data_IF_950922834532
#
_entry.id   IF_950922834532
#
_cell.length_a   1.000
_cell.length_b   1.000
_cell.length_c   1.000
_cell.angle_alpha   90.00
_cell.angle_beta   90.00
_cell.angle_gamma   90.00
#
_symmetry.space_group_name_H-M   'P 1'
#
loop_
_entity.id
_entity.type
_entity.pdbx_description
1 polymer ?
#
# COMPACT_ATOMS: atom_id res chain seq x y z
N UNK A 1 16.70 -1.95 62.30
CA UNK A 1 16.07 -3.32 61.97
C UNK A 1 14.97 -2.68 61.76
N UNK A 2 13.83 -2.53 60.80
CA UNK A 2 14.09 -2.24 59.39
C UNK A 2 12.77 -2.41 58.84
N UNK A 3 12.62 -2.38 57.25
CA UNK A 3 12.00 -1.06 56.51
C UNK A 3 10.29 -1.76 56.39
N UNK A 4 9.39 -0.95 56.09
CA UNK A 4 8.42 -0.47 55.71
C UNK A 4 8.06 -1.59 54.43
N UNK A 5 7.24 -2.24 54.09
CA UNK A 5 6.60 -3.31 53.17
C UNK A 5 4.94 -2.86 52.42
N UNK A 6 5.48 -1.67 51.62
CA UNK A 6 4.44 -2.06 50.54
C UNK A 6 4.14 -2.61 49.31
N UNK A 7 3.31 -3.34 49.07
CA UNK A 7 3.57 -4.04 47.96
C UNK A 7 3.09 -3.56 46.53
N UNK A 8 3.67 -3.64 45.41
CA UNK A 8 3.50 -2.82 44.15
C UNK A 8 2.34 -3.14 43.21
N UNK A 9 1.81 -2.01 42.73
CA UNK A 9 0.88 -1.96 42.02
C UNK A 9 1.70 -2.75 40.55
N UNK A 10 1.21 -3.81 40.37
CA UNK A 10 1.29 -4.25 38.89
C UNK A 10 0.38 -4.35 37.70
N UNK A 11 -0.03 -2.65 37.14
CA UNK A 11 -0.86 -2.51 36.60
C UNK A 11 -0.35 -2.80 35.23
N UNK A 12 -0.87 -3.86 34.44
CA UNK A 12 -0.92 -4.36 33.14
C UNK A 12 -1.48 -3.61 32.07
N UNK A 13 -0.21 -2.36 31.65
CA UNK A 13 -0.39 -1.76 30.73
C UNK A 13 -0.83 -2.19 28.87
N UNK A 14 -2.26 -2.51 28.91
CA UNK A 14 -1.73 -2.55 27.37
C UNK A 14 -1.62 -1.90 26.35
N UNK A 15 -0.20 -2.15 25.65
CA UNK A 15 0.47 -1.50 24.81
C UNK A 15 -0.39 -1.51 23.53
N UNK A 16 -1.24 -0.34 23.43
CA UNK A 16 -2.39 -0.14 21.73
C UNK A 16 -1.37 0.02 20.90
N UNK A 17 -0.80 -1.20 20.32
CA UNK A 17 0.33 -1.19 18.60
C UNK A 17 -0.50 -0.80 17.76
N UNK A 18 -0.33 1.24 17.73
CA UNK A 18 -0.93 1.86 16.78
C UNK A 18 0.41 1.33 15.58
N UNK A 19 0.07 0.69 14.79
CA UNK A 19 1.52 0.43 13.70
C UNK A 19 1.26 1.98 13.23
N UNK A 20 2.78 2.41 13.36
CA UNK A 20 3.18 3.59 12.25
C UNK A 20 2.60 3.63 10.71
N UNK A 21 1.71 4.69 10.84
CA UNK A 21 1.22 4.65 8.63
C UNK A 21 2.66 5.29 8.36
N UNK A 22 3.00 4.38 7.40
CA UNK A 22 4.24 4.98 6.72
C UNK A 22 3.68 5.99 5.53
N UNK A 23 3.89 7.21 5.20
CA UNK A 23 3.44 7.80 4.11
C UNK A 23 4.95 8.11 3.48
N UNK A 24 4.69 7.04 2.03
CA UNK A 24 5.96 7.06 1.04
C UNK A 24 5.39 8.54 0.13
N UNK A 25 6.93 9.22 0.18
CA UNK A 25 7.11 10.38 -0.09
C UNK A 25 7.57 10.52 -1.53
N UNK A 26 7.03 10.23 -3.13
CA UNK A 26 8.13 10.31 -4.13
C UNK A 26 7.98 11.56 -4.52
N UNK A 27 9.30 12.31 -4.76
CA UNK A 27 9.19 13.88 -4.90
C UNK A 27 10.06 13.14 -6.60
N UNK A 28 9.45 12.96 -7.64
CA UNK A 28 9.82 11.96 -8.76
C UNK A 28 9.99 13.33 -9.94
N UNK A 29 11.49 13.18 -10.17
CA UNK A 29 12.06 14.54 -11.09
C UNK A 29 12.05 13.86 -12.61
N UNK A 30 11.09 13.03 -12.80
CA UNK A 30 11.12 12.63 -14.17
C UNK A 30 10.15 13.45 -15.18
N UNK A 31 10.12 13.36 -16.15
CA UNK A 31 9.25 14.14 -17.34
C UNK A 31 7.58 13.59 -17.09
N UNK A 32 7.08 13.70 -16.06
CA UNK A 32 5.76 13.19 -15.86
C UNK A 32 4.91 14.21 -16.92
N UNK A 33 3.91 13.65 -17.64
CA UNK A 33 2.62 14.21 -18.22
C UNK A 33 1.98 15.92 -18.04
N UNK A 34 2.56 16.69 -19.14
CA UNK A 34 2.34 17.72 -18.82
C UNK A 34 0.73 18.27 -18.61
N UNK A 35 -0.10 17.32 -18.58
CA UNK A 35 -1.85 16.86 -18.35
C UNK A 35 -2.16 17.23 -16.81
N UNK A 36 -1.10 17.08 -16.36
CA UNK A 36 -1.57 17.23 -14.95
C UNK A 36 -2.31 15.39 -13.94
N UNK A 37 -2.98 14.81 -15.25
CA UNK A 37 -3.95 13.86 -15.39
C UNK A 37 -2.72 12.19 -14.70
N UNK A 38 -3.40 11.65 -13.58
CA UNK A 38 -3.02 10.15 -13.80
C UNK A 38 -2.49 9.74 -15.03
N UNK A 39 -1.44 8.76 -15.00
CA UNK A 39 -0.82 8.14 -15.91
C UNK A 39 -0.07 6.60 -15.61
N UNK A 40 -0.27 6.07 -16.95
CA UNK A 40 0.70 4.93 -16.64
C UNK A 40 2.22 4.90 -15.73
N UNK A 41 3.03 5.22 -15.77
CA UNK A 41 3.85 6.14 -15.12
C UNK A 41 3.77 6.42 -13.84
N UNK A 42 2.91 6.83 -13.43
CA UNK A 42 2.41 7.02 -12.21
C UNK A 42 2.44 6.24 -11.50
N UNK A 43 1.69 4.97 -11.99
CA UNK A 43 0.90 3.76 -11.44
C UNK A 43 2.59 2.87 -11.65
N UNK A 44 3.28 2.85 -12.33
CA UNK A 44 4.85 2.28 -11.65
C UNK A 44 5.24 2.81 -10.96
N UNK A 45 5.76 4.17 -10.85
CA UNK A 45 6.25 4.88 -9.77
C UNK A 45 5.31 4.14 -8.44
N UNK A 46 4.89 4.14 -8.10
CA UNK A 46 3.96 4.41 -6.87
C UNK A 46 3.78 2.56 -6.49
N UNK A 47 3.73 1.91 -7.50
CA UNK A 47 3.39 0.30 -7.27
C UNK A 47 4.66 -0.25 -6.64
N UNK A 48 5.61 0.41 -7.85
CA UNK A 48 6.98 -0.36 -7.29
C UNK A 48 7.95 0.59 -5.79
N UNK A 49 7.02 1.82 -5.61
CA UNK A 49 7.15 2.08 -3.82
C UNK A 49 7.11 1.14 -2.98
N UNK A 50 5.14 1.21 -3.13
CA UNK A 50 4.67 0.67 -1.74
C UNK A 50 4.62 -0.80 -1.84
N UNK A 51 5.27 -2.02 -3.49
CA UNK A 51 5.56 -3.17 -3.40
C UNK A 51 6.74 -3.37 -2.43
N UNK A 52 7.37 -2.69 -2.84
CA UNK A 52 8.71 -2.67 -2.06
C UNK A 52 8.67 -2.44 -0.51
N UNK A 53 7.75 -1.83 -0.13
CA UNK A 53 7.57 -1.87 1.27
C UNK A 53 6.74 -3.35 1.82
N UNK A 54 5.85 -3.87 1.01
CA UNK A 54 5.32 -5.24 1.05
C UNK A 54 6.15 -6.50 1.20
N UNK A 55 7.12 -6.39 0.21
CA UNK A 55 7.89 -7.81 0.10
C UNK A 55 9.28 -7.31 1.84
N UNK A 56 9.26 -6.27 2.20
CA UNK A 56 10.34 -5.82 3.38
C UNK A 56 9.86 -5.94 4.69
N UNK A 57 7.93 -6.12 4.57
CA UNK A 57 6.96 -6.27 5.72
C UNK A 57 7.76 -7.55 6.66
N UNK A 58 7.68 -7.10 7.94
CA UNK A 58 7.50 -8.07 9.04
C UNK A 58 6.69 -9.27 8.88
N UNK A 59 5.77 -8.54 8.21
CA UNK A 59 4.54 -9.80 8.49
C UNK A 59 4.91 -10.86 7.14
N UNK A 60 5.37 -10.77 5.95
CA UNK A 60 6.22 -11.45 4.80
C UNK A 60 6.67 -12.00 5.82
N UNK A 61 7.90 -11.43 6.01
CA UNK A 61 8.97 -12.31 6.89
C UNK A 61 8.50 -13.33 7.67
N UNK A 62 7.68 -12.99 8.87
CA UNK A 62 7.00 -14.00 9.65
C UNK A 62 6.40 -14.61 8.88
N UNK A 63 5.31 -14.86 7.92
CA UNK A 63 4.89 -15.42 6.66
C UNK A 63 5.54 -16.53 6.65
N UNK A 64 6.62 -15.99 6.27
CA UNK A 64 7.33 -17.17 5.40
C UNK A 64 8.70 -17.82 6.07
N UNK A 65 8.85 -17.49 7.43
CA UNK A 65 9.18 -18.09 8.58
C UNK A 65 8.44 -19.34 9.16
N UNK A 66 7.47 -19.05 8.98
CA UNK A 66 6.21 -20.25 9.75
C UNK A 66 5.56 -21.43 8.43
N UNK A 67 5.48 -20.26 7.12
CA UNK A 67 5.07 -22.06 6.20
C UNK A 67 6.26 -21.75 5.38
N UNK A 68 6.00 -23.20 4.85
CA UNK A 68 7.20 -23.29 3.95
C UNK A 68 6.79 -23.49 2.74
N UNK A 69 5.93 -21.96 2.21
CA UNK A 69 5.52 -22.18 0.76
C UNK A 69 4.91 -20.40 0.42
N UNK A 70 4.79 -19.33 -0.30
CA UNK A 70 4.52 -18.27 -0.57
C UNK A 70 3.43 -18.17 -0.52
N UNK A 71 2.93 -16.92 -0.02
CA UNK A 71 1.04 -16.75 0.48
C UNK A 71 1.08 -16.61 -1.11
N UNK A 72 -0.67 -17.35 -1.27
CA UNK A 72 -0.99 -16.42 -2.37
C UNK A 72 -2.00 -15.27 -2.50
N UNK A 73 -1.74 -14.27 -3.43
CA UNK A 73 -2.47 -12.97 -3.66
C UNK A 73 -3.47 -13.43 -4.71
N UNK A 74 -4.66 -12.55 -4.47
CA UNK A 74 -5.32 -11.74 -5.28
C UNK A 74 -5.22 -10.19 -5.50
N UNK A 75 -5.30 -9.87 -7.05
CA UNK A 75 -5.40 -8.12 -7.07
C UNK A 75 -6.27 -7.95 -7.40
N UNK A 76 -7.40 -7.62 -6.44
CA UNK A 76 -9.09 -7.86 -7.17
C UNK A 76 -9.28 -5.93 -7.62
N UNK A 77 -9.32 -5.26 -6.50
CA UNK A 77 -9.60 -3.69 -7.58
C UNK A 77 -9.13 -2.69 -7.16
N UNK A 78 -8.72 -1.44 -7.96
CA UNK A 78 -8.79 -0.27 -7.59
C UNK A 78 -9.61 0.51 -7.57
N UNK A 79 -10.18 1.56 -7.00
CA UNK A 79 -10.91 2.78 -7.13
C UNK A 79 -10.25 3.55 -7.03
N UNK A 80 -10.71 4.75 -8.32
CA UNK A 80 -10.34 6.49 -8.29
C UNK A 80 -11.41 6.90 -7.66
N UNK A 81 -11.48 8.26 -7.12
CA UNK A 81 -12.47 9.58 -7.13
C UNK A 81 -12.45 10.31 -8.21
N UNK A 82 -11.71 10.38 -8.98
CA UNK A 82 -11.60 10.86 -10.45
C UNK A 82 -12.05 10.75 -11.57
N UNK A 83 -12.86 9.30 -11.49
CA UNK A 83 -13.78 8.66 -12.49
C UNK A 83 -12.83 7.93 -13.84
N UNK A 84 -11.79 7.43 -13.65
CA UNK A 84 -10.60 6.87 -15.02
C UNK A 84 -10.74 5.01 -14.58
N UNK A 85 -11.83 4.68 -15.22
CA UNK A 85 -11.35 3.24 -15.22
C UNK A 85 -10.42 2.37 -15.75
N UNK A 86 -9.72 3.45 -17.13
CA UNK A 86 -8.16 3.14 -17.62
C UNK A 86 -7.29 3.19 -16.55
N UNK A 87 -7.23 4.13 -15.61
CA UNK A 87 -5.84 4.38 -14.36
C UNK A 87 -6.38 2.99 -13.26
N UNK A 88 -7.48 2.66 -12.93
CA UNK A 88 -8.16 1.44 -12.13
C UNK A 88 -7.42 0.42 -12.89
N UNK A 89 -7.49 -0.08 -13.99
CA UNK A 89 -6.90 -1.08 -15.05
C UNK A 89 -5.45 -1.02 -14.81
N UNK A 90 -4.81 -0.01 -15.11
CA UNK A 90 -3.65 0.37 -15.50
C UNK A 90 -2.50 0.05 -14.06
N UNK A 91 -3.26 0.45 -13.16
CA UNK A 91 -2.62 0.17 -12.27
C UNK A 91 -2.93 -1.27 -11.29
N UNK A 92 -3.77 -2.18 -11.13
CA UNK A 92 -4.18 -3.46 -11.19
C UNK A 92 -2.99 -4.13 -12.22
N UNK A 93 -3.26 -3.77 -12.95
CA UNK A 93 -1.70 -4.73 -14.24
C UNK A 93 -0.46 -4.53 -13.52
N UNK A 94 -0.16 -3.14 -13.59
CA UNK A 94 1.32 -2.89 -13.12
C UNK A 94 1.71 -3.74 -11.95
N UNK A 95 0.54 -3.92 -11.08
CA UNK A 95 0.71 -4.59 -9.37
C UNK A 95 1.19 -6.49 -9.68
N UNK A 96 0.43 -6.43 -10.76
CA UNK A 96 -0.03 -8.31 -11.01
C UNK A 96 1.43 -8.28 -11.56
N UNK A 97 1.93 -7.77 -12.78
CA UNK A 97 3.60 -8.06 -13.18
C UNK A 97 4.25 -7.75 -12.32
N UNK A 98 4.00 -6.96 -11.33
CA UNK A 98 5.44 -6.61 -10.54
C UNK A 98 5.44 -7.80 -9.43
N UNK A 99 4.24 -8.10 -8.79
CA UNK A 99 4.09 -9.32 -8.13
C UNK A 99 4.93 -10.85 -8.52
N UNK A 100 3.78 -10.69 -10.40
CA UNK A 100 4.49 -12.21 -10.88
C UNK A 100 6.29 -11.96 -11.01
N UNK A 101 6.80 -11.26 -11.25
CA UNK A 101 8.47 -10.96 -11.84
C UNK A 101 9.24 -11.32 -10.48
N UNK A 102 8.88 -10.96 -9.26
CA UNK A 102 9.40 -10.60 -8.15
C UNK A 102 9.01 -12.08 -7.62
N UNK A 103 8.26 -13.19 -8.15
CA UNK A 103 8.30 -14.37 -7.64
C UNK A 103 8.30 -14.41 -5.63
N UNK A 104 7.88 -13.65 -5.79
CA UNK A 104 7.48 -13.44 -3.79
C UNK A 104 5.74 -14.10 -3.45
N UNK A 105 5.36 -13.78 -3.79
CA UNK A 105 3.31 -14.40 -3.86
C UNK A 105 3.29 -15.53 -5.00
N UNK A 106 1.98 -16.14 -5.02
CA UNK A 106 1.86 -16.77 -5.79
C UNK A 106 0.33 -16.23 -6.41
N UNK A 107 0.55 -14.97 -7.29
CA UNK A 107 -0.88 -14.69 -8.35
C UNK A 107 -1.72 -15.33 -8.38
N UNK A 108 -3.00 -15.59 -7.76
CA UNK A 108 -4.19 -15.57 -8.50
C UNK A 108 -4.89 -14.89 -9.32
N UNK A 109 -5.15 -15.34 -10.46
CA UNK A 109 -5.79 -14.48 -11.49
C UNK A 109 -7.56 -14.49 -11.07
N UNK A 110 -8.32 -13.57 -11.36
CA UNK A 110 -9.93 -13.57 -10.85
C UNK A 110 -10.59 -14.34 -11.70
N UNK A 111 -9.79 -15.01 -13.18
CA UNK A 111 -10.74 -16.05 -14.41
C UNK A 111 -10.42 -17.33 -13.53
N UNK A 112 -9.49 -17.67 -12.63
CA UNK A 112 -8.77 -19.21 -11.94
C UNK A 112 -10.07 -19.33 -10.48
N UNK A 113 -10.24 -20.72 -10.58
CA UNK A 113 -11.20 -21.26 -9.76
C UNK A 113 -10.45 -21.19 -8.12
N UNK A 114 -9.17 -21.12 -8.05
CA UNK A 114 -8.65 -21.04 -6.73
C UNK A 114 -8.66 -19.72 -5.92
N UNK A 115 -8.93 -20.65 -4.89
CA UNK A 115 -9.16 -18.99 -3.42
C UNK A 115 -7.75 -18.57 -3.17
N UNK A 116 -7.55 -17.52 -3.41
CA UNK A 116 -6.62 -16.93 -2.13
C UNK A 116 -6.58 -16.80 -1.04
N UNK A 117 -5.52 -16.62 -0.68
CA UNK A 117 -5.58 -16.49 1.31
C UNK A 117 -5.57 -15.15 1.34
N UNK A 118 -5.34 -14.25 0.55
CA UNK A 118 -5.32 -12.95 0.78
C UNK A 118 -4.84 -12.18 -0.73
N UNK A 119 -6.34 -11.19 -0.21
CA UNK A 119 -6.72 -10.28 -1.21
C UNK A 119 -6.40 -8.82 -1.30
N UNK A 120 -5.40 -7.98 -2.28
CA UNK A 120 -5.05 -6.62 -2.39
C UNK A 120 -6.23 -5.51 -2.82
N UNK A 121 -6.09 -4.76 -2.00
CA UNK A 121 -7.12 -3.65 -2.62
C UNK A 121 -6.79 -2.27 -2.84
N UNK A 122 -6.85 -1.52 -3.27
CA UNK A 122 -6.57 -0.39 -3.31
C UNK A 122 -7.66 0.89 -3.87
N UNK A 123 -6.91 1.97 -3.28
CA UNK A 123 -8.09 3.57 -3.39
C UNK A 123 -6.80 4.87 -3.91
N UNK A 124 -7.43 5.45 -4.84
CA UNK A 124 -6.80 6.85 -5.71
C UNK A 124 -7.46 7.96 -5.25
N UNK A 125 -6.77 8.57 -4.33
CA UNK A 125 -8.15 9.76 -4.14
C UNK A 125 -7.20 11.02 -4.71
N UNK A 126 -7.75 11.79 -5.27
CA UNK A 126 -7.08 13.10 -5.57
C UNK A 126 -7.61 14.48 -5.31
N UNK A 127 -6.60 15.74 -4.79
CA UNK A 127 -6.75 16.68 -4.04
C UNK A 127 -5.87 17.90 -5.08
N UNK A 128 -6.90 18.57 -5.19
CA UNK A 128 -6.20 20.00 -5.58
C UNK A 128 -5.16 20.88 -4.42
N UNK A 129 -3.84 21.39 -5.21
CA UNK A 129 -3.39 22.04 -4.59
C UNK A 129 -2.41 23.10 -4.80
N UNK A 130 -2.67 24.55 -4.33
CA UNK A 130 -2.31 25.67 -4.69
C UNK A 130 -1.27 26.26 -3.22
N UNK A 131 0.18 26.29 -3.58
CA UNK A 131 1.28 26.77 -2.76
C UNK A 131 2.55 27.85 -3.64
N UNK A 132 2.51 28.94 -3.21
CA UNK A 132 3.48 29.75 -3.60
C UNK A 132 3.94 30.02 -5.03
N UNK A 133 2.94 30.35 -6.03
CA UNK A 133 2.18 30.37 -6.98
C UNK A 133 2.65 29.21 -8.36
N UNK A 134 2.51 27.76 -7.04
CA UNK A 134 2.62 26.46 -8.16
C UNK A 134 1.03 26.13 -8.02
N UNK A 135 0.39 25.36 -8.52
CA UNK A 135 -0.68 24.50 -8.60
C UNK A 135 -0.41 23.51 -9.44
N UNK A 136 -1.50 22.12 -8.81
CA UNK A 136 -1.33 21.27 -8.94
C UNK A 136 -2.18 19.90 -8.53
N UNK A 137 -1.86 18.83 -8.88
CA UNK A 137 -2.91 17.49 -7.91
C UNK A 137 -2.14 16.92 -7.78
N UNK A 138 -2.71 16.63 -6.69
CA UNK A 138 -2.18 15.64 -5.57
C UNK A 138 -2.89 14.15 -5.65
N UNK A 139 -1.93 12.88 -5.81
CA UNK A 139 -2.39 11.50 -6.09
C UNK A 139 -2.21 10.80 -4.89
N UNK A 140 -3.44 10.58 -4.06
CA UNK A 140 -2.88 9.57 -2.71
C UNK A 140 -3.56 8.22 -2.94
N UNK A 141 -2.36 6.95 -3.16
CA UNK A 141 -2.41 5.47 -3.29
C UNK A 141 -2.45 5.05 -1.81
N UNK A 142 -3.57 4.46 -1.35
CA UNK A 142 -3.66 3.63 -0.49
C UNK A 142 -3.96 2.29 -0.29
N UNK A 143 -3.68 1.44 -0.18
CA UNK A 143 -3.16 -0.10 -0.13
C UNK A 143 -3.32 -0.83 0.70
N UNK A 144 -4.40 -1.86 0.77
CA UNK A 144 -4.38 -2.82 2.15
C UNK A 144 -4.39 -4.06 1.42
N UNK A 145 -3.92 -5.58 2.20
CA UNK A 145 -3.83 -6.71 1.83
C UNK A 145 -4.63 -7.40 3.19
N UNK A 146 -5.33 -8.09 2.61
CA UNK A 146 -6.37 -8.80 3.72
C UNK A 146 -6.21 -9.81 3.59
N UNK A 147 -6.25 -11.53 4.76
CA UNK A 147 -6.81 -12.39 5.14
C UNK A 147 -8.18 -12.41 4.28
N UNK A 148 -8.14 -14.08 4.35
CA UNK A 148 -10.06 -14.69 4.07
C UNK A 148 -10.74 -14.35 5.32
N UNK A 149 -10.27 -13.76 6.53
CA UNK A 149 -11.39 -13.64 7.97
C UNK A 149 -11.63 -12.02 7.84
N UNK A 150 -10.98 -11.21 6.82
CA UNK A 150 -11.12 -9.70 6.78
C UNK A 150 -10.57 -8.60 7.48
N UNK A 151 -9.32 -9.79 8.09
CA UNK A 151 -8.37 -8.64 8.84
C UNK A 151 -7.30 -8.11 8.06
N UNK A 152 -6.77 -7.28 8.10
CA UNK A 152 -5.93 -5.92 7.27
C UNK A 152 -4.05 -6.59 7.76
N UNK A 153 -3.86 -6.94 7.39
CA UNK A 153 -2.09 -7.97 7.55
C UNK A 153 -1.03 -6.80 7.26
N UNK A 154 -1.35 -6.09 6.21
CA UNK A 154 -0.58 -5.25 5.57
C UNK A 154 -1.04 -3.66 4.76
N UNK A 155 -0.87 -2.76 5.43
CA UNK A 155 -1.08 -1.65 4.37
C UNK A 155 -0.11 -0.77 4.09
N UNK A 156 -0.45 0.32 3.53
CA UNK A 156 0.89 1.24 2.70
C UNK A 156 0.00 2.56 2.14
N UNK A 157 0.10 3.21 2.42
CA UNK A 157 0.10 4.84 1.32
C UNK A 157 1.18 5.47 0.78
N UNK A 158 1.34 6.13 -0.25
CA UNK A 158 1.94 6.86 -0.94
C UNK A 158 1.37 7.92 -1.67
N UNK A 159 2.07 8.87 -1.68
CA UNK A 159 1.65 10.39 -2.66
C UNK A 159 2.41 10.65 -3.66
N UNK A 160 2.22 11.05 -4.88
CA UNK A 160 2.05 11.72 -5.74
C UNK A 160 1.98 13.29 -6.16
N UNK A 161 2.77 13.89 -6.24
CA UNK A 161 2.39 15.43 -6.80
C UNK A 161 2.51 15.73 -7.69
N UNK A 162 1.75 16.17 -8.79
CA UNK A 162 2.02 16.80 -10.27
C UNK A 162 1.54 18.32 -9.88
N UNK A 163 2.46 19.10 -10.57
CA UNK A 163 2.54 20.45 -11.02
C UNK A 163 2.04 20.66 -11.78
N UNK A 164 1.17 21.66 -12.01
CA UNK A 164 0.48 22.05 -13.28
C UNK A 164 1.24 23.24 -13.55
N UNK A 165 2.15 23.24 -14.85
CA UNK A 165 2.44 24.32 -15.67
C UNK A 165 1.67 25.50 -16.39
N UNK A 166 2.03 26.77 -15.64
CA UNK A 166 1.23 27.90 -15.98
C UNK A 166 1.06 28.41 -17.31
#
# INVERSE_FOLDING_TARGET
MNYLKLPVILGLIFLIACSPKTVLQTDTGEPIDLSGKWSRTDAEIAVNQVYEDLIQSEWLHTFSARNNYRPTILVNSFVNDFNDDVANQQIKEVFENVIEESRRFELIHSDDTSIPYFVLNGEINSSKFEMNNESGITYQLAIQLMNTEGEVVWNAEDTIKKFLKQ
#
